data_IF_684052025339
#
_entry.id   IF_684052025339
#
_cell.length_a   1.000
_cell.length_b   1.000
_cell.length_c   1.000
_cell.angle_alpha   90.00
_cell.angle_beta   90.00
_cell.angle_gamma   90.00
#
_symmetry.space_group_name_H-M   'P 1'
#
loop_
_entity.id
_entity.type
_entity.pdbx_description
1 polymer ?
#
# COMPACT_ATOMS: atom_id res chain seq x y z
N UNK A 1 -3.03 -0.89 1.57
CA UNK A 1 -3.34 0.39 2.28
C UNK A 1 -4.88 0.43 2.64
N UNK A 2 -5.08 0.30 3.85
CA UNK A 2 -7.00 0.64 4.02
C UNK A 2 -7.24 2.23 4.36
N UNK A 3 -7.96 2.97 3.48
CA UNK A 3 -8.06 4.25 3.37
C UNK A 3 -9.32 3.85 3.78
N UNK A 4 -9.64 4.41 4.95
CA UNK A 4 -11.11 4.46 5.97
C UNK A 4 -12.02 5.90 5.14
N UNK A 5 -11.01 6.87 5.37
CA UNK A 5 -12.34 7.95 4.72
C UNK A 5 -12.38 8.24 3.31
N UNK A 6 -13.18 9.38 3.07
CA UNK A 6 -13.01 9.76 1.89
C UNK A 6 -13.08 9.31 0.69
N UNK A 7 -12.78 10.24 -0.45
CA UNK A 7 -13.62 10.13 -2.14
C UNK A 7 -12.81 8.63 -2.78
N UNK A 8 -11.66 8.06 -1.81
CA UNK A 8 -10.67 6.50 -2.57
C UNK A 8 -10.67 5.72 -1.20
N UNK A 9 -12.18 5.76 -0.08
CA UNK A 9 -12.01 4.54 0.42
C UNK A 9 -11.99 3.45 -0.29
N UNK A 10 -11.23 2.19 0.55
CA UNK A 10 -11.25 1.06 0.39
C UNK A 10 -9.92 0.17 0.60
N UNK A 11 -10.20 -1.03 0.64
CA UNK A 11 -8.92 -2.10 1.21
C UNK A 11 -7.89 -1.92 -0.19
N UNK A 12 -6.76 -1.81 -0.60
CA UNK A 12 -5.35 -1.64 -1.47
C UNK A 12 -4.64 -2.66 -1.19
N UNK A 13 -4.59 -3.64 -1.66
CA UNK A 13 -3.31 -4.71 -1.60
C UNK A 13 -2.76 -4.80 -3.08
N UNK A 14 -1.08 -4.67 -3.06
CA UNK A 14 -0.72 -4.38 -4.60
C UNK A 14 0.78 -4.18 -3.90
N UNK A 15 1.56 -3.56 -4.88
CA UNK A 15 3.02 -3.41 -4.83
C UNK A 15 3.17 -1.80 -5.46
N UNK A 16 4.08 -1.20 -4.33
CA UNK A 16 4.00 0.16 -4.31
C UNK A 16 5.49 0.55 -4.17
N UNK A 17 6.25 2.10 -4.80
CA UNK A 17 7.58 2.42 -4.53
C UNK A 17 7.10 3.20 -3.70
N UNK A 18 8.37 3.23 -2.84
CA UNK A 18 8.33 4.35 -1.52
C UNK A 18 9.51 5.11 -1.86
N UNK A 19 8.92 6.58 -1.43
CA UNK A 19 9.38 7.81 -1.65
C UNK A 19 9.55 8.79 -0.44
N UNK A 20 10.58 9.52 -0.23
CA UNK A 20 10.53 10.65 1.05
C UNK A 20 9.13 11.72 0.33
N UNK A 21 8.51 11.71 -0.17
CA UNK A 21 7.45 12.45 -0.79
C UNK A 21 6.11 11.76 0.29
N UNK A 22 6.75 10.80 1.02
CA UNK A 22 5.13 10.36 1.81
C UNK A 22 3.72 9.71 1.01
N UNK A 23 3.91 9.72 -0.64
CA UNK A 23 2.97 9.81 -0.75
C UNK A 23 2.94 8.90 -2.14
N UNK A 24 2.14 7.43 -1.81
CA UNK A 24 2.42 6.35 -3.05
C UNK A 24 1.22 5.92 -4.18
N UNK A 25 1.83 5.28 -4.86
CA UNK A 25 1.15 4.41 -6.02
C UNK A 25 1.06 3.42 -6.16
N UNK A 26 -0.18 2.85 -5.51
CA UNK A 26 -0.43 1.20 -5.69
C UNK A 26 -1.06 0.69 -7.06
N UNK A 27 -0.55 -0.10 -7.53
CA UNK A 27 -0.46 -0.93 -8.39
C UNK A 27 -1.90 -2.27 -7.72
N UNK A 28 -2.90 -1.85 -8.17
CA UNK A 28 -3.74 -3.47 -8.01
C UNK A 28 -3.99 -3.28 -9.45
N UNK A 29 -4.88 -5.12 -9.68
CA UNK A 29 -4.80 -5.77 -10.15
C UNK A 29 -6.20 -4.90 -11.46
N UNK A 30 -6.63 -4.20 -10.66
CA UNK A 30 -7.61 -3.43 -12.49
C UNK A 30 -7.46 -1.81 -12.48
N UNK A 31 -6.47 -1.18 -11.26
CA UNK A 31 -6.86 0.00 -11.48
C UNK A 31 -4.92 0.42 -10.89
N UNK A 32 -4.71 1.41 -11.09
CA UNK A 32 -3.40 2.60 -10.61
C UNK A 32 -4.26 3.17 -9.79
N UNK A 33 -4.11 3.30 -8.44
CA UNK A 33 -4.45 4.33 -7.33
C UNK A 33 -3.24 5.03 -6.98
N UNK A 34 -3.10 6.85 -7.55
CA UNK A 34 -2.28 7.60 -7.00
C UNK A 34 -2.85 7.96 -5.87
N UNK A 35 -1.61 9.08 -5.21
CA UNK A 35 -1.68 10.06 -4.42
C UNK A 35 -1.95 9.39 -2.59
N UNK A 36 -2.03 7.96 -2.63
CA UNK A 36 -1.88 7.62 -0.68
C UNK A 36 -1.38 7.65 0.09
N UNK A 37 -2.00 8.72 0.90
CA UNK A 37 -0.82 8.82 2.08
C UNK A 37 -0.01 7.71 2.81
N UNK A 38 0.72 7.77 3.15
CA UNK A 38 2.16 6.66 3.99
C UNK A 38 1.19 5.92 5.00
N UNK A 39 0.41 7.00 5.69
CA UNK A 39 -0.22 6.83 7.09
C UNK A 39 -1.00 5.73 6.75
N UNK A 40 -1.94 5.54 5.84
CA UNK A 40 -2.93 4.49 5.48
C UNK A 40 -2.19 3.05 4.67
N UNK A 41 -0.98 3.31 4.42
CA UNK A 41 -0.60 2.14 4.13
C UNK A 41 0.60 1.55 4.67
N UNK A 42 0.26 0.36 5.09
CA UNK A 42 1.22 -0.96 5.71
C UNK A 42 2.42 -1.76 5.45
N UNK A 43 3.17 -1.94 5.65
CA UNK A 43 4.34 -2.69 4.81
C UNK A 43 3.88 -4.21 5.13
N UNK A 44 3.40 -4.67 3.92
CA UNK A 44 3.08 -6.30 4.12
C UNK A 44 4.24 -7.49 3.91
N UNK A 45 5.51 -6.87 3.38
CA UNK A 45 6.11 -7.69 2.50
C UNK A 45 7.31 -7.01 1.45
N UNK A 46 8.92 -7.07 2.35
CA UNK A 46 9.75 -6.55 1.49
C UNK A 46 10.13 -7.47 0.43
N UNK A 47 10.94 -7.05 -0.95
CA UNK A 47 11.20 -7.54 -1.62
C UNK A 47 12.87 -7.98 -1.52
N UNK A 48 12.67 -7.87 -0.14
CA UNK A 48 14.36 -8.75 0.42
C UNK A 48 14.70 -10.32 0.68
N UNK A 49 13.71 -11.06 -0.12
CA UNK A 49 13.69 -12.55 0.49
C UNK A 49 13.23 -13.13 1.24
N UNK A 50 12.66 -12.51 2.27
CA UNK A 50 11.93 -13.55 3.81
C UNK A 50 10.77 -13.09 3.41
N UNK A 51 10.07 -14.69 3.55
CA UNK A 51 8.63 -14.16 3.83
C UNK A 51 8.14 -14.09 5.35
N UNK A 52 7.50 -12.80 5.26
CA UNK A 52 6.95 -11.90 6.30
C UNK A 52 5.40 -12.76 7.09
N UNK A 53 5.51 -13.66 7.42
CA UNK A 53 4.21 -14.80 8.11
C UNK A 53 3.65 -14.03 9.04
N UNK A 54 2.68 -13.85 9.05
CA UNK A 54 1.07 -12.18 9.59
C UNK A 54 0.78 -13.06 10.59
N UNK A 55 0.75 -14.42 11.08
CA UNK A 55 0.36 -15.03 11.62
C UNK A 55 0.45 -15.26 13.26
N UNK A 56 0.46 -14.35 14.29
CA UNK A 56 0.07 -14.96 15.59
C UNK A 56 -1.58 -13.98 16.23
#
# INVERSE_FOLDING_TARGET
>A
AVVTSGKKVGTYTGRVAVRKSGSFNIKTVDKTVQGISWKYCRPLHASDGYSYNTTC
#
